data_IF_369693079368
#
_entry.id   IF_369693079368
#
_cell.length_a   1.000
_cell.length_b   1.000
_cell.length_c   1.000
_cell.angle_alpha   90.00
_cell.angle_beta   90.00
_cell.angle_gamma   90.00
#
_symmetry.space_group_name_H-M   'P 1'
#
loop_
_entity.id
_entity.type
_entity.pdbx_description
1 polymer ?
#
# COMPACT_ATOMS: atom_id res chain seq x y z
N UNK A 1 62.44 54.88 21.88
CA UNK A 1 62.53 53.42 22.37
C UNK A 1 62.68 52.99 23.43
N UNK A 2 61.33 52.53 23.88
CA UNK A 2 61.47 51.00 23.99
C UNK A 2 60.32 50.13 24.04
N UNK A 3 59.33 51.25 23.36
CA UNK A 3 57.81 50.76 23.11
C UNK A 3 57.75 49.02 21.69
N UNK A 4 59.35 48.64 21.33
CA UNK A 4 59.00 47.31 20.60
C UNK A 4 60.29 46.59 20.89
N UNK A 5 59.52 46.78 22.65
CA UNK A 5 60.47 45.51 23.28
C UNK A 5 59.18 44.78 24.10
N UNK A 6 57.99 45.19 23.67
CA UNK A 6 57.01 44.24 24.59
C UNK A 6 55.98 43.61 23.71
N UNK A 7 56.24 43.46 22.59
CA UNK A 7 55.55 42.66 21.61
C UNK A 7 56.10 41.72 21.02
N UNK A 8 57.44 41.14 21.54
CA UNK A 8 58.11 39.77 21.61
C UNK A 8 57.86 38.68 22.36
N UNK A 9 56.80 39.16 23.33
CA UNK A 9 56.92 37.86 24.53
C UNK A 9 55.02 37.66 25.09
N UNK A 10 54.50 38.46 24.11
CA UNK A 10 53.03 37.85 24.16
C UNK A 10 52.70 36.97 23.28
N UNK A 11 53.49 36.48 22.18
CA UNK A 11 53.43 35.66 21.24
C UNK A 11 53.29 34.32 21.23
N UNK A 12 53.43 33.49 22.45
CA UNK A 12 53.20 32.49 22.44
C UNK A 12 52.82 31.57 23.73
N UNK A 13 51.52 32.29 23.78
CA UNK A 13 50.77 31.57 24.57
C UNK A 13 48.88 31.82 24.29
N UNK A 14 48.53 31.43 23.27
CA UNK A 14 47.34 31.01 22.58
C UNK A 14 47.38 30.85 21.20
N UNK A 15 47.76 29.61 21.43
CA UNK A 15 47.57 28.16 20.06
C UNK A 15 47.11 26.80 21.25
N UNK A 16 45.40 26.70 21.80
CA UNK A 16 45.97 25.18 22.24
C UNK A 16 44.20 25.21 22.73
N UNK A 17 43.32 25.12 22.23
CA UNK A 17 42.01 24.27 21.96
C UNK A 17 41.73 24.37 20.47
N UNK A 18 42.71 24.17 19.66
CA UNK A 18 42.08 23.14 18.49
C UNK A 18 41.91 21.33 18.85
N UNK A 19 41.00 21.10 19.30
CA UNK A 19 40.38 19.51 19.81
C UNK A 19 40.88 18.91 18.51
N UNK A 20 42.09 18.54 18.65
CA UNK A 20 43.07 17.34 17.78
C UNK A 20 41.93 15.69 19.09
N UNK A 21 41.10 15.26 18.85
CA UNK A 21 40.76 14.29 19.67
C UNK A 21 40.73 13.69 18.32
N UNK A 22 42.42 13.41 17.70
CA UNK A 22 42.72 12.00 17.22
C UNK A 22 43.90 11.96 17.16
N UNK A 23 44.99 11.52 17.87
CA UNK A 23 46.37 10.89 18.15
C UNK A 23 46.50 10.42 19.14
N UNK A 24 45.73 9.62 20.01
CA UNK A 24 46.05 8.75 21.18
C UNK A 24 45.06 7.69 20.67
N UNK A 25 44.30 6.89 20.06
CA UNK A 25 44.00 5.99 19.83
C UNK A 25 45.06 4.55 19.39
N UNK A 26 45.82 4.74 18.54
CA UNK A 26 47.25 3.98 18.07
C UNK A 26 47.74 3.34 19.36
N UNK A 27 48.00 3.78 20.54
CA UNK A 27 48.44 3.54 21.71
C UNK A 27 47.64 2.78 22.95
N UNK A 28 46.63 3.46 23.07
CA UNK A 28 45.48 3.15 23.87
C UNK A 28 44.49 2.17 24.01
N UNK A 29 45.42 0.72 23.82
CA UNK A 29 44.77 -1.28 24.10
C UNK A 29 44.65 -0.67 25.69
N UNK A 30 43.93 -1.17 26.32
CA UNK A 30 43.56 -1.09 28.00
C UNK A 30 44.82 -2.85 27.83
N UNK A 31 45.52 -2.77 28.56
CA UNK A 31 46.38 -3.23 28.95
C UNK A 31 45.27 -5.17 28.87
N UNK A 32 45.04 -6.43 28.19
CA UNK A 32 44.59 -7.67 28.40
C UNK A 32 43.61 -7.66 27.37
N UNK A 33 42.98 -6.53 26.73
CA UNK A 33 41.73 -6.82 25.32
C UNK A 33 42.66 -7.10 24.44
N UNK A 34 41.90 -8.35 23.74
CA UNK A 34 42.80 -8.89 22.73
C UNK A 34 41.44 -7.57 21.35
N UNK A 35 42.56 -7.10 20.33
CA UNK A 35 42.26 -6.27 19.58
C UNK A 35 42.57 -6.54 17.96
N UNK A 36 41.66 -6.69 16.86
CA UNK A 36 41.75 -6.71 15.23
C UNK A 36 41.37 -5.33 14.78
N UNK A 37 41.98 -5.00 13.21
CA UNK A 37 41.94 -3.92 12.52
C UNK A 37 40.58 -4.89 11.77
N UNK A 38 39.39 -3.39 11.55
CA UNK A 38 38.77 -3.20 10.24
C UNK A 38 39.03 -2.35 9.24
N UNK A 39 39.07 -3.14 8.09
CA UNK A 39 39.42 -2.07 6.62
C UNK A 39 37.77 -2.28 6.05
N UNK A 40 37.04 -0.55 5.98
CA UNK A 40 35.73 -0.77 5.64
C UNK A 40 35.82 -0.10 4.19
N UNK A 41 35.03 -0.92 3.31
CA UNK A 41 34.53 -0.13 2.48
C UNK A 41 32.89 0.07 1.83
N UNK A 42 32.22 1.21 2.40
CA UNK A 42 31.19 1.28 1.34
C UNK A 42 30.79 1.64 0.08
N UNK A 43 29.75 1.15 -0.25
CA UNK A 43 28.92 1.30 -1.63
C UNK A 43 27.39 1.10 -1.77
N UNK A 44 27.31 1.92 -2.32
CA UNK A 44 25.65 2.14 -3.27
C UNK A 44 25.29 1.58 -4.13
N UNK A 45 24.44 0.37 -4.42
CA UNK A 45 24.18 -0.27 -5.83
C UNK A 45 23.31 0.88 -6.15
N UNK A 46 23.82 1.06 -7.73
CA UNK A 46 23.50 1.80 -8.37
C UNK A 46 21.64 1.47 -8.99
N UNK A 47 20.94 2.42 -9.16
CA UNK A 47 19.10 2.09 -9.92
C UNK A 47 19.93 1.35 -10.99
N UNK A 48 18.96 0.50 -12.40
CA UNK A 48 18.97 0.20 -13.28
C UNK A 48 18.40 1.01 -14.01
N UNK A 49 17.46 1.98 -13.83
CA UNK A 49 16.81 2.89 -14.54
C UNK A 49 17.90 4.05 -14.86
N UNK A 50 19.09 4.69 -14.16
CA UNK A 50 20.19 5.17 -14.21
C UNK A 50 21.43 5.10 -15.03
N UNK A 51 21.62 5.05 -16.24
CA UNK A 51 22.47 4.27 -16.80
C UNK A 51 23.75 5.06 -16.76
N UNK A 52 23.91 6.03 -16.20
CA UNK A 52 25.03 7.05 -16.09
C UNK A 52 26.16 7.14 -14.80
N UNK A 53 24.92 7.27 -13.75
CA UNK A 53 25.55 7.69 -12.14
C UNK A 53 25.90 6.68 -11.08
N UNK A 54 27.11 6.46 -11.03
CA UNK A 54 27.51 5.33 -9.64
C UNK A 54 27.08 6.58 -8.56
N UNK A 55 26.12 6.00 -7.85
CA UNK A 55 25.77 7.05 -6.10
C UNK A 55 26.90 6.86 -5.52
N UNK A 56 27.30 8.53 -5.36
CA UNK A 56 28.36 8.47 -4.05
C UNK A 56 27.76 8.42 -2.86
N UNK A 57 28.85 7.32 -1.66
CA UNK A 57 28.61 7.26 -0.45
C UNK A 57 29.60 8.04 0.51
N UNK A 58 30.19 8.88 0.21
CA UNK A 58 31.23 9.56 0.61
C UNK A 58 30.91 10.30 2.04
N UNK A 59 29.43 11.22 1.82
CA UNK A 59 28.52 11.70 2.50
C UNK A 59 28.06 10.75 3.56
N UNK A 60 28.05 9.38 3.60
CA UNK A 60 26.90 8.14 4.04
C UNK A 60 27.40 8.31 6.01
N UNK A 61 26.60 8.46 6.33
CA UNK A 61 27.30 8.45 7.96
C UNK A 61 27.77 6.23 8.16
N UNK A 62 28.32 5.88 8.76
CA UNK A 62 29.07 5.06 9.52
C UNK A 62 28.81 4.69 10.72
N UNK A 63 27.45 3.26 11.15
CA UNK A 63 27.56 2.98 12.37
C UNK A 63 28.28 1.77 12.86
N UNK A 64 28.97 1.33 13.57
CA UNK A 64 29.58 -0.04 14.16
C UNK A 64 28.94 -0.41 15.50
N UNK A 65 28.12 -1.67 15.57
CA UNK A 65 27.81 -1.92 16.82
C UNK A 65 28.02 -3.22 16.89
N UNK A 66 28.25 -3.93 18.24
CA UNK A 66 28.43 -5.33 18.34
C UNK A 66 29.11 -5.93 19.83
N UNK A 67 29.41 -6.46 20.24
CA UNK A 67 29.91 -7.04 21.13
C UNK A 67 31.34 -7.83 21.11
N UNK A 68 32.40 -7.14 21.91
CA UNK A 68 33.60 -7.85 22.17
C UNK A 68 33.18 -9.38 23.00
N UNK A 69 34.30 -10.39 22.78
CA UNK A 69 34.29 -11.96 23.11
C UNK A 69 34.17 -11.59 25.13
N UNK A 70 34.51 -10.64 25.47
CA UNK A 70 34.35 -9.92 26.90
C UNK A 70 32.77 -10.06 27.48
N UNK A 71 31.77 -9.38 26.34
CA UNK A 71 30.45 -9.21 26.49
C UNK A 71 30.30 -7.60 26.39
N UNK A 72 31.63 -6.77 26.88
CA UNK A 72 31.45 -5.53 26.59
C UNK A 72 30.58 -5.08 24.95
N UNK A 73 29.97 -4.05 25.50
CA UNK A 73 28.68 -3.59 24.31
C UNK A 73 29.74 -2.43 23.37
N UNK A 74 30.10 -2.56 22.34
CA UNK A 74 30.74 -1.70 21.47
C UNK A 74 30.32 -0.74 20.38
N UNK A 75 30.16 0.77 20.91
CA UNK A 75 29.69 1.43 19.26
C UNK A 75 31.20 2.12 18.30
N UNK A 76 30.85 2.59 17.69
CA UNK A 76 31.63 3.40 16.81
C UNK A 76 30.92 4.62 15.59
N UNK A 77 30.57 5.39 15.80
CA UNK A 77 29.76 5.90 14.81
C UNK A 77 30.92 7.17 14.14
N UNK A 78 30.50 7.47 12.54
CA UNK A 78 31.63 8.55 12.24
C UNK A 78 30.37 9.14 11.19
N UNK A 79 30.08 10.09 11.41
CA UNK A 79 29.69 11.25 10.15
C UNK A 79 29.70 11.14 8.91
N UNK A 80 30.47 10.78 7.93
CA UNK A 80 30.62 10.24 6.58
C UNK A 80 31.76 9.46 6.57
N UNK A 81 31.53 8.73 5.08
CA UNK A 81 32.40 7.48 4.33
C UNK A 81 33.90 7.75 4.91
N UNK A 82 33.66 9.12 4.04
CA UNK A 82 35.20 10.45 3.88
C UNK A 82 35.83 10.27 4.68
N UNK A 83 35.40 10.39 6.08
CA UNK A 83 35.68 10.55 7.73
C UNK A 83 36.88 9.22 7.68
N UNK A 84 36.09 8.25 7.12
CA UNK A 84 36.59 6.80 7.94
C UNK A 84 38.15 6.63 7.58
N UNK A 85 38.77 6.41 8.70
CA UNK A 85 40.48 6.13 8.76
C UNK A 85 40.71 4.59 8.09
N UNK A 86 41.68 4.39 7.66
CA UNK A 86 42.45 3.45 6.55
C UNK A 86 42.05 1.72 7.23
N UNK A 87 41.85 2.06 8.31
CA UNK A 87 41.65 0.91 9.62
C UNK A 87 40.91 1.51 10.75
N UNK A 88 40.28 0.62 11.28
CA UNK A 88 39.53 0.82 12.22
C UNK A 88 39.91 0.01 13.36
N UNK A 89 40.47 0.10 15.07
CA UNK A 89 40.51 -1.12 15.83
C UNK A 89 39.72 -0.85 16.63
N UNK A 90 39.10 -2.38 16.70
CA UNK A 90 38.38 -3.01 17.96
C UNK A 90 38.77 -3.94 18.95
N UNK A 91 38.36 -4.32 19.94
CA UNK A 91 37.99 -5.96 20.38
C UNK A 91 37.55 -6.55 19.85
N UNK A 92 38.68 -8.07 20.05
CA UNK A 92 38.20 -9.36 19.12
C UNK A 92 36.76 -9.29 19.97
N UNK A 93 35.89 -10.22 18.47
CA UNK A 93 34.44 -9.94 19.13
C UNK A 93 33.47 -9.97 17.66
N UNK A 94 32.11 -9.67 17.50
CA UNK A 94 30.97 -9.90 16.47
C UNK A 94 30.48 -8.27 16.25
N UNK A 95 30.71 -8.02 15.15
CA UNK A 95 29.75 -6.50 14.73
C UNK A 95 28.83 -6.25 13.90
N UNK A 96 28.04 -5.76 13.55
CA UNK A 96 27.75 -5.17 12.29
C UNK A 96 27.81 -4.10 12.03
N UNK A 97 28.02 -3.49 10.75
CA UNK A 97 28.53 -1.95 10.43
C UNK A 97 27.34 -1.94 9.15
N UNK A 98 26.78 -0.72 9.60
CA UNK A 98 25.58 -0.14 8.80
C UNK A 98 25.99 0.81 8.34
N UNK A 99 25.41 1.46 7.20
CA UNK A 99 25.49 2.86 6.14
C UNK A 99 24.25 2.78 5.74
N UNK A 100 23.94 4.10 5.69
CA UNK A 100 22.69 4.88 5.12
C UNK A 100 23.09 6.05 4.24
N UNK A 101 21.84 6.59 3.82
CA UNK A 101 21.70 8.15 3.33
C UNK A 101 21.75 8.85 4.39
N UNK A 102 22.01 9.76 4.46
CA UNK A 102 22.46 10.88 5.37
C UNK A 102 20.87 11.57 5.97
N UNK A 103 20.27 11.72 6.81
CA UNK A 103 18.66 11.93 7.19
C UNK A 103 18.44 10.55 7.36
N UNK A 104 16.97 10.84 8.14
CA UNK A 104 15.83 9.62 8.42
C UNK A 104 15.28 9.16 7.17
N UNK A 105 15.08 7.63 7.43
CA UNK A 105 14.29 6.91 6.20
C UNK A 105 12.16 7.26 6.67
N UNK A 106 12.05 8.31 5.97
CA UNK A 106 10.45 8.35 6.23
C UNK A 106 10.16 8.01 5.10
N UNK A 107 8.70 8.13 5.38
CA UNK A 107 7.36 7.33 4.21
C UNK A 107 7.54 8.03 2.97
N UNK A 108 7.63 9.42 2.77
CA UNK A 108 7.94 9.79 1.72
C UNK A 108 9.15 10.92 1.41
N UNK A 109 10.13 10.65 0.40
CA UNK A 109 11.35 11.71 0.78
C UNK A 109 11.46 12.48 -1.33
N UNK A 110 11.94 13.17 -1.38
CA UNK A 110 12.52 14.31 -2.85
C UNK A 110 13.32 13.77 -3.16
N UNK A 111 14.14 12.50 -2.35
CA UNK A 111 15.27 11.81 -3.55
C UNK A 111 15.52 10.44 -2.66
N UNK A 112 16.17 9.81 -3.57
CA UNK A 112 16.59 8.05 -2.71
C UNK A 112 17.49 8.10 -1.68
N UNK A 113 17.09 6.94 -1.10
CA UNK A 113 17.38 6.79 0.48
C UNK A 113 18.08 5.29 0.24
N UNK A 114 19.32 5.18 0.59
CA UNK A 114 19.54 3.76 0.79
C UNK A 114 20.32 3.48 2.23
N UNK A 115 20.50 2.16 2.18
CA UNK A 115 20.66 1.22 3.45
C UNK A 115 21.09 0.14 3.16
N UNK A 116 22.30 -0.51 4.00
CA UNK A 116 23.04 -1.61 3.83
C UNK A 116 23.81 -2.17 5.45
N UNK A 117 23.76 -2.87 5.28
CA UNK A 117 24.69 -3.83 6.46
C UNK A 117 25.31 -4.64 6.20
N UNK A 118 26.57 -5.30 7.00
CA UNK A 118 27.28 -6.24 7.08
C UNK A 118 27.25 -6.88 8.56
N UNK A 119 27.52 -7.73 8.74
CA UNK A 119 27.46 -8.88 9.70
C UNK A 119 29.17 -8.83 9.44
N UNK A 120 30.27 -8.98 10.54
CA UNK A 120 31.90 -9.09 10.86
C UNK A 120 32.13 -9.67 11.99
N UNK A 121 33.20 -10.12 11.98
CA UNK A 121 34.09 -10.88 13.14
C UNK A 121 35.32 -10.60 13.30
N UNK A 122 35.91 -9.53 14.25
CA UNK A 122 37.53 -8.79 14.28
C UNK A 122 38.25 -10.20 15.25
N UNK A 123 39.29 -10.29 14.84
CA UNK A 123 39.93 -11.30 15.50
C UNK A 123 41.30 -10.89 16.11
N UNK A 124 41.64 -11.48 16.83
CA UNK A 124 43.06 -11.12 17.73
C UNK A 124 44.30 -11.02 16.31
N UNK A 125 45.10 -9.67 16.08
CA UNK A 125 46.22 -9.37 15.29
C UNK A 125 45.48 -8.97 13.79
N UNK A 126 44.62 -10.01 13.43
CA UNK A 126 43.98 -9.87 11.97
C UNK A 126 43.40 -8.54 11.34
N UNK A 127 43.90 -8.18 10.86
CA UNK A 127 43.04 -7.24 9.42
C UNK A 127 42.03 -7.77 8.87
N UNK A 128 40.74 -7.49 9.33
CA UNK A 128 39.27 -8.13 8.83
C UNK A 128 38.52 -7.06 8.16
N UNK A 129 38.03 -7.31 6.95
CA UNK A 129 37.53 -6.60 5.88
C UNK A 129 36.34 -7.06 5.44
N UNK A 130 35.44 -5.76 5.50
CA UNK A 130 34.52 -5.92 4.71
C UNK A 130 33.22 -4.49 4.28
N UNK A 131 32.47 -5.15 3.49
CA UNK A 131 31.92 -4.61 2.32
C UNK A 131 30.53 -4.20 2.35
N UNK A 132 29.76 -3.20 3.22
CA UNK A 132 28.77 -2.56 2.65
C UNK A 132 28.29 -2.19 1.78
N UNK A 133 27.46 -3.21 1.03
CA UNK A 133 26.78 -2.77 0.18
C UNK A 133 25.12 -2.15 -0.34
N UNK A 134 25.08 -0.90 0.26
CA UNK A 134 23.48 -0.03 0.29
C UNK A 134 22.88 -0.53 -0.54
N UNK A 135 21.33 -0.90 -0.21
CA UNK A 135 20.31 -0.90 -1.23
C UNK A 135 19.12 0.43 -0.93
N UNK A 136 18.71 0.83 -2.33
CA UNK A 136 17.89 1.66 -2.06
C UNK A 136 16.48 1.22 -1.40
N UNK A 137 16.08 1.67 -0.41
CA UNK A 137 14.95 0.89 0.61
C UNK A 137 13.47 1.77 0.09
N UNK A 138 13.40 2.85 -0.90
CA UNK A 138 12.55 3.49 -1.02
C UNK A 138 11.93 3.36 -2.72
N UNK A 139 10.85 3.12 -3.54
CA UNK A 139 10.79 2.94 -4.73
C UNK A 139 10.21 4.39 -5.66
N UNK A 140 10.62 4.53 -6.65
CA UNK A 140 10.76 5.83 -7.05
C UNK A 140 9.39 5.94 -8.16
N UNK A 141 8.33 7.14 -7.54
CA UNK A 141 7.32 7.21 -8.34
C UNK A 141 7.69 8.11 -9.47
N UNK A 142 7.11 8.10 -10.41
CA UNK A 142 7.05 9.05 -12.15
C UNK A 142 5.70 9.29 -11.81
N UNK A 143 4.47 10.24 -11.87
CA UNK A 143 3.88 10.58 -12.58
C UNK A 143 4.00 11.09 -13.70
N UNK A 144 3.21 11.26 -14.58
CA UNK A 144 3.35 11.93 -16.04
C UNK A 144 1.88 12.21 -16.45
N UNK A 145 1.92 13.12 -16.96
CA UNK A 145 0.61 13.46 -17.65
C UNK A 145 0.42 14.41 -18.83
N UNK A 146 0.09 13.51 -20.35
CA UNK A 146 -0.19 14.05 -21.04
C UNK A 146 -0.45 15.36 -21.21
N UNK A 147 0.45 15.75 -22.73
CA UNK A 147 -0.58 17.41 -23.64
C UNK A 147 -1.97 17.74 -22.99
N UNK A 148 -2.73 16.17 -23.69
CA UNK A 148 -4.24 16.33 -23.73
C UNK A 148 -4.83 16.63 -22.00
N UNK A 149 -4.22 15.73 -21.23
CA UNK A 149 -4.61 16.00 -19.86
C UNK A 149 -4.54 17.21 -19.13
N UNK A 150 -3.42 17.76 -18.97
CA UNK A 150 -3.27 19.03 -18.50
C UNK A 150 -3.85 19.96 -19.35
N UNK A 151 -4.22 19.64 -20.82
CA UNK A 151 -4.99 20.54 -21.33
C UNK A 151 -6.99 20.81 -20.89
N UNK A 152 -7.10 19.57 -20.71
CA UNK A 152 -8.58 19.20 -20.35
C UNK A 152 -8.85 19.27 -18.80
N UNK A 153 -7.94 19.17 -18.11
CA UNK A 153 -8.22 19.43 -16.68
C UNK A 153 -7.26 20.65 -16.14
N UNK A 154 -7.98 21.14 -14.93
CA UNK A 154 -7.80 21.88 -13.95
C UNK A 154 -6.86 22.16 -13.03
N UNK A 155 -7.03 21.04 -12.22
CA UNK A 155 -6.66 20.40 -10.45
C UNK A 155 -6.97 18.98 -10.44
N UNK A 156 -6.48 18.22 -10.03
CA UNK A 156 -6.43 16.54 -9.68
C UNK A 156 -6.01 16.27 -8.34
N UNK A 157 -6.44 14.96 -7.69
CA UNK A 157 -5.99 15.12 -6.72
C UNK A 157 -5.51 13.18 -6.95
N UNK A 158 -4.20 12.72 -6.70
CA UNK A 158 -3.89 11.12 -7.18
C UNK A 158 -3.49 10.64 -5.31
N UNK A 159 -3.87 9.75 -5.19
CA UNK A 159 -3.70 8.84 -3.48
C UNK A 159 -3.45 7.39 -4.04
N UNK A 160 -1.95 7.16 -3.65
CA UNK A 160 -1.42 6.22 -3.46
C UNK A 160 -0.79 5.52 -2.38
N UNK A 161 -2.54 4.21 -1.91
CA UNK A 161 -2.59 3.76 -0.74
C UNK A 161 -1.39 2.10 -0.74
N UNK A 162 -0.79 1.69 -0.26
CA UNK A 162 -0.04 0.74 0.26
C UNK A 162 -0.73 -0.66 1.61
N UNK A 163 -1.70 0.22 1.66
CA UNK A 163 -2.25 -0.56 2.84
C UNK A 163 -1.89 -0.33 4.25
N UNK A 164 -0.25 0.93 4.19
CA UNK A 164 -0.07 1.25 5.76
C UNK A 164 -0.79 2.33 5.90
N UNK A 165 -0.67 2.82 7.40
CA UNK A 165 -0.87 3.78 7.84
C UNK A 165 -1.05 5.49 7.61
N UNK A 166 -0.24 5.21 6.15
CA UNK A 166 -0.11 6.68 5.69
C UNK A 166 0.08 6.56 3.86
N UNK A 167 -1.54 6.82 3.42
CA UNK A 167 -1.02 6.87 1.59
C UNK A 167 -0.63 8.31 1.37
N UNK A 168 0.34 7.96 -0.04
CA UNK A 168 0.79 9.11 -0.86
C UNK A 168 0.10 10.00 -1.44
N UNK A 169 -0.25 11.10 -0.97
CA UNK A 169 -1.42 12.18 -1.82
C UNK A 169 -0.57 13.13 -2.56
N UNK A 170 -0.58 13.21 -3.90
CA UNK A 170 -0.27 14.31 -4.66
C UNK A 170 -1.70 14.98 -5.37
N UNK A 171 -1.61 16.51 -4.94
CA UNK A 171 -2.61 17.03 -5.41
C UNK A 171 -1.75 18.48 -6.24
N UNK A 172 -2.03 18.63 -7.29
CA UNK A 172 -2.17 19.58 -8.59
C UNK A 172 -2.68 20.67 -9.44
N UNK A 173 -2.51 21.68 -9.97
CA UNK A 173 -3.54 22.33 -10.38
C UNK A 173 -2.37 22.33 -12.04
N UNK A 174 -3.25 22.51 -13.06
CA UNK A 174 -2.26 22.14 -14.70
C UNK A 174 -1.52 23.90 -14.63
N UNK A 175 -2.19 24.95 -13.83
CA UNK A 175 -0.68 26.39 -13.71
C UNK A 175 0.74 25.76 -13.17
N UNK A 176 1.06 24.62 -12.57
CA UNK A 176 1.76 24.48 -11.75
C UNK A 176 2.46 23.33 -12.23
N UNK A 177 1.48 22.03 -12.75
CA UNK A 177 2.02 20.44 -13.48
C UNK A 177 3.02 21.07 -14.27
N UNK A 178 3.90 20.36 -14.23
CA UNK A 178 4.81 19.64 -15.37
C UNK A 178 4.28 18.65 -16.12
N UNK A 179 4.50 18.13 -17.08
CA UNK A 179 4.66 16.51 -17.97
C UNK A 179 5.25 15.56 -17.52
N UNK A 180 6.02 16.02 -16.79
CA UNK A 180 6.54 14.89 -15.82
C UNK A 180 6.82 15.78 -14.84
N UNK A 181 6.21 15.90 -13.18
CA UNK A 181 6.77 16.60 -12.26
C UNK A 181 8.06 15.62 -11.75
N UNK A 182 8.83 15.84 -10.61
CA UNK A 182 10.20 15.58 -10.32
C UNK A 182 9.61 14.29 -9.45
N UNK A 183 10.25 13.08 -9.99
CA UNK A 183 9.49 12.20 -8.85
C UNK A 183 9.11 12.17 -7.24
N UNK A 184 8.52 11.30 -6.63
CA UNK A 184 8.64 11.20 -5.37
C UNK A 184 9.16 9.83 -4.88
N UNK A 185 9.81 9.93 -4.00
CA UNK A 185 10.62 8.52 -3.16
C UNK A 185 9.63 8.08 -2.27
N UNK A 186 8.41 6.83 -2.25
CA UNK A 186 8.30 6.32 -1.47
C UNK A 186 8.89 4.99 -0.81
N UNK A 187 8.47 5.33 0.55
CA UNK A 187 8.94 3.72 1.23
C UNK A 187 7.70 3.08 1.56
N UNK A 188 7.71 1.64 0.97
CA UNK A 188 6.39 0.40 1.36
C UNK A 188 6.96 -0.23 2.30
N UNK A 189 7.78 0.35 3.01
CA UNK A 189 7.68 -0.66 4.72
C UNK A 189 8.59 -1.99 4.92
N UNK A 190 9.23 -2.31 5.89
CA UNK A 190 10.34 -3.35 5.75
C UNK A 190 10.31 -4.95 4.78
N UNK A 191 8.87 -4.97 4.67
CA UNK A 191 8.00 -5.93 4.34
C UNK A 191 7.30 -5.49 2.66
N UNK A 192 7.28 -4.20 1.94
CA UNK A 192 7.07 -3.67 1.08
C UNK A 192 5.86 -4.07 1.41
N UNK A 193 4.65 -3.37 -0.29
CA UNK A 193 3.45 -3.53 -0.50
C UNK A 193 3.08 -5.09 -1.43
N UNK A 194 2.05 -5.70 -0.78
CA UNK A 194 1.54 -6.81 -1.51
C UNK A 194 0.81 -5.85 -2.87
N UNK A 195 -0.04 -5.13 -2.68
CA UNK A 195 -0.75 -4.55 -3.24
C UNK A 195 -1.01 -3.25 -2.95
N UNK A 196 -1.10 -2.63 -3.90
CA UNK A 196 -0.90 -1.05 -4.47
C UNK A 196 -2.66 -0.54 -4.81
N UNK A 197 -3.27 0.53 -4.02
CA UNK A 197 -4.39 0.85 -4.63
C UNK A 197 -3.78 2.95 -5.11
N UNK A 198 -4.50 3.08 -6.23
CA UNK A 198 -4.49 4.03 -7.17
C UNK A 198 -5.78 4.84 -6.89
N UNK A 199 -6.32 5.83 -6.49
CA UNK A 199 -7.37 6.99 -6.79
C UNK A 199 -7.08 8.08 -7.16
N UNK A 200 -7.71 8.53 -8.18
CA UNK A 200 -7.78 9.74 -8.71
C UNK A 200 -9.28 10.50 -8.78
N UNK A 201 -9.08 11.79 -8.55
CA UNK A 201 -10.15 12.69 -8.93
C UNK A 201 -9.59 13.90 -9.55
N UNK A 202 -10.59 14.56 -10.46
CA UNK A 202 -9.90 15.42 -10.64
C UNK A 202 -11.24 16.39 -11.28
N UNK A 203 -10.80 17.50 -12.14
CA UNK A 203 -11.74 18.90 -12.32
C UNK A 203 -11.21 19.43 -13.81
N UNK A 204 -12.46 19.02 -14.31
CA UNK A 204 -11.99 19.63 -16.35
C UNK A 204 -12.32 20.82 -15.86
N UNK A 205 -11.89 21.27 -17.04
CA UNK A 205 -11.95 23.52 -17.79
C UNK A 205 -13.43 23.71 -17.72
N UNK A 206 -14.19 22.55 -17.86
CA UNK A 206 -15.86 23.38 -17.52
C UNK A 206 -16.13 23.47 -16.23
N UNK A 207 -14.88 22.75 -15.20
CA UNK A 207 -15.68 22.62 -13.81
C UNK A 207 -16.20 21.58 -13.60
N UNK A 208 -16.44 20.33 -14.27
CA UNK A 208 -16.91 19.28 -13.67
C UNK A 208 -15.89 18.11 -13.22
N UNK A 209 -15.96 17.41 -12.03
CA UNK A 209 -15.45 16.63 -10.96
C UNK A 209 -15.38 15.28 -12.09
N UNK A 210 -14.26 14.36 -12.26
CA UNK A 210 -14.17 13.36 -12.78
C UNK A 210 -13.75 12.42 -11.56
N UNK A 211 -14.04 11.66 -10.90
CA UNK A 211 -13.94 10.34 -10.00
C UNK A 211 -13.69 9.01 -10.75
N UNK A 212 -12.85 8.71 -10.67
CA UNK A 212 -12.01 7.10 -10.81
C UNK A 212 -12.45 6.51 -9.87
N UNK A 213 -12.42 4.99 -10.17
CA UNK A 213 -12.47 3.71 -9.49
C UNK A 213 -11.60 3.65 -9.14
N UNK A 214 -11.21 2.54 -7.96
CA UNK A 214 -9.87 2.66 -7.44
C UNK A 214 -9.05 1.87 -8.27
N UNK A 215 -7.85 2.28 -8.80
CA UNK A 215 -6.94 1.14 -9.34
C UNK A 215 -6.17 0.38 -8.65
N UNK A 216 -6.63 -0.93 -8.47
CA UNK A 216 -6.11 -1.97 -7.78
C UNK A 216 -4.75 -2.96 -8.16
N UNK A 217 -3.48 -2.82 -8.01
CA UNK A 217 -3.00 -3.73 -8.68
C UNK A 217 -1.56 -3.89 -7.60
N UNK A 218 -1.02 -5.39 -7.97
CA UNK A 218 -0.09 -5.61 -7.57
C UNK A 218 1.15 -6.20 -8.41
N UNK A 219 2.39 -5.95 -7.84
CA UNK A 219 4.23 -6.46 -8.66
C UNK A 219 3.60 -7.72 -9.17
N UNK A 220 3.00 -8.61 -8.78
CA UNK A 220 3.08 -9.99 -9.55
C UNK A 220 2.44 -10.09 -10.54
N UNK A 221 1.26 -9.28 -11.05
CA UNK A 221 0.83 -9.06 -12.38
C UNK A 221 1.48 -8.36 -13.36
N UNK A 222 2.43 -8.11 -13.12
CA UNK A 222 3.19 -7.53 -14.38
C UNK A 222 3.61 -8.37 -15.65
N UNK A 223 2.97 -7.53 -16.72
CA UNK A 223 3.11 -8.55 -17.82
C UNK A 223 4.31 -9.69 -17.93
N UNK A 224 5.54 -8.84 -17.47
CA UNK A 224 6.92 -9.71 -17.97
C UNK A 224 7.65 -10.17 -16.42
N UNK A 225 8.02 -11.30 -16.04
CA UNK A 225 8.64 -11.78 -14.94
C UNK A 225 10.13 -12.05 -15.30
N UNK A 226 10.97 -11.68 -14.10
CA UNK A 226 12.39 -11.90 -14.26
C UNK A 226 12.78 -12.40 -12.93
N UNK A 227 13.77 -13.78 -13.14
CA UNK A 227 14.39 -14.69 -12.40
C UNK A 227 15.15 -14.46 -11.46
N UNK A 228 15.42 -12.83 -11.61
CA UNK A 228 16.46 -12.13 -10.24
C UNK A 228 15.42 -11.62 -9.38
N UNK A 229 14.22 -11.40 -9.82
CA UNK A 229 12.73 -10.57 -8.76
C UNK A 229 12.09 -11.97 -8.07
N UNK A 230 12.75 -12.21 -6.91
CA UNK A 230 12.61 -12.86 -5.75
C UNK A 230 11.16 -12.63 -4.69
N UNK A 231 11.06 -11.21 -4.51
CA UNK A 231 10.15 -10.86 -3.66
C UNK A 231 8.66 -10.42 -4.54
N UNK A 232 7.61 -10.80 -4.30
CA UNK A 232 6.19 -10.41 -5.05
C UNK A 232 5.78 -9.05 -5.01
N UNK A 233 6.58 -8.41 -3.45
CA UNK A 233 5.72 -6.95 -3.30
C UNK A 233 6.97 -6.28 -3.74
N UNK A 234 6.16 -4.74 -3.60
CA UNK A 234 6.69 -3.54 -4.27
C UNK A 234 7.41 -3.18 -3.10
N UNK A 235 8.56 -2.96 -3.36
CA UNK A 235 9.52 -2.84 -1.89
C UNK A 235 10.92 -1.44 -3.08
N UNK A 236 11.69 -1.01 -2.04
CA UNK A 236 13.06 -0.26 -2.37
C UNK A 236 13.40 -0.62 -3.54
N UNK A 237 14.00 0.36 -4.43
CA UNK A 237 14.55 0.03 -5.51
C UNK A 237 14.27 -0.09 -7.06
N UNK A 238 12.80 -0.46 -6.70
CA UNK A 238 12.05 0.11 -8.21
C UNK A 238 11.11 0.96 -8.20
N UNK A 239 11.04 1.12 -9.80
CA UNK A 239 10.26 2.41 -10.38
C UNK A 239 8.92 2.17 -10.42
N UNK A 240 7.76 2.62 -10.15
CA UNK A 240 6.20 2.80 -10.90
C UNK A 240 6.03 3.94 -11.17
N UNK A 241 5.66 4.08 -12.59
CA UNK A 241 5.78 4.67 -13.22
C UNK A 241 3.51 4.56 -13.72
N UNK A 242 3.50 6.19 -13.54
CA UNK A 242 1.93 6.43 -13.39
C UNK A 242 1.75 7.15 -14.48
N UNK A 243 1.08 6.82 -15.72
CA UNK A 243 1.01 8.05 -17.13
C UNK A 243 -0.70 7.59 -16.84
N UNK A 244 -0.82 9.49 -17.06
CA UNK A 244 -2.25 9.81 -17.02
C UNK A 244 -2.76 10.52 -18.70
N UNK A 245 -3.64 9.94 -18.95
CA UNK A 245 -4.56 10.54 -20.25
C UNK A 245 -5.79 10.96 -19.71
N UNK A 246 -6.76 12.09 -20.48
CA UNK A 246 -8.33 12.41 -21.05
C UNK A 246 -8.45 10.48 -21.41
N UNK A 247 -9.88 10.09 -20.72
CA UNK A 247 -10.41 9.38 -21.27
C UNK A 247 -10.99 9.73 -22.63
N UNK A 248 -11.86 8.28 -23.26
CA UNK A 248 -12.23 8.20 -24.39
C UNK A 248 -13.46 8.98 -24.89
N UNK A 249 -14.15 9.19 -23.44
CA UNK A 249 -15.02 9.45 -23.52
C UNK A 249 -15.75 10.80 -23.13
N UNK A 250 -17.01 11.55 -23.62
CA UNK A 250 -17.28 13.07 -23.55
C UNK A 250 -18.74 13.28 -23.20
N UNK A 251 -19.19 14.00 -21.99
CA UNK A 251 -20.10 14.35 -21.80
C UNK A 251 -21.20 15.18 -23.51
N UNK A 252 -21.86 14.56 -23.76
CA UNK A 252 -22.94 14.63 -24.84
C UNK A 252 -23.10 16.19 -24.91
N UNK A 253 -23.49 17.22 -23.98
CA UNK A 253 -24.11 18.37 -23.70
C UNK A 253 -22.93 19.21 -22.99
N UNK A 254 -21.96 19.02 -22.64
CA UNK A 254 -21.09 19.82 -22.23
C UNK A 254 -19.36 19.83 -22.96
N UNK A 255 -19.39 18.23 -23.62
CA UNK A 255 -18.17 18.22 -24.10
C UNK A 255 -16.75 17.69 -23.09
N UNK A 256 -17.39 17.69 -22.19
CA UNK A 256 -16.27 17.42 -20.88
C UNK A 256 -15.78 15.93 -20.86
N UNK A 257 -14.82 16.07 -20.98
CA UNK A 257 -14.03 14.70 -20.81
C UNK A 257 -14.49 13.97 -19.46
N UNK A 258 -15.11 12.61 -19.50
CA UNK A 258 -15.72 11.74 -18.63
C UNK A 258 -15.25 11.18 -17.36
N UNK A 259 -13.99 11.03 -18.11
CA UNK A 259 -12.68 9.79 -17.56
C UNK A 259 -11.45 10.06 -17.76
N UNK A 260 -10.57 9.56 -16.89
CA UNK A 260 -9.05 9.64 -16.71
C UNK A 260 -8.68 8.25 -17.59
N UNK A 261 -7.78 8.33 -18.55
CA UNK A 261 -7.18 6.61 -18.99
C UNK A 261 -5.74 6.78 -18.20
N UNK A 262 -5.52 5.31 -17.54
CA UNK A 262 -4.43 5.34 -16.57
C UNK A 262 -3.49 4.37 -17.08
N UNK A 263 -2.01 4.25 -16.99
CA UNK A 263 -1.35 3.08 -17.68
C UNK A 263 -0.18 3.39 -16.37
N UNK A 264 0.03 1.72 -15.85
CA UNK A 264 0.96 1.35 -14.91
C UNK A 264 1.81 0.92 -14.69
N UNK A 265 3.17 0.92 -14.61
CA UNK A 265 4.46 0.04 -15.24
C UNK A 265 5.12 0.03 -14.40
N UNK A 266 5.83 -1.16 -13.73
CA UNK A 266 7.07 -1.09 -12.66
C UNK A 266 8.49 -1.26 -13.83
N UNK A 267 9.42 -0.20 -13.18
CA UNK A 267 10.95 -1.16 -13.76
C UNK A 267 11.53 -1.62 -12.74
N UNK A 268 11.83 -2.82 -12.36
CA UNK A 268 12.54 -3.33 -11.35
C UNK A 268 13.83 -3.17 -11.41
N UNK A 269 14.30 -3.44 -10.18
CA UNK A 269 15.08 -3.14 -9.41
C UNK A 269 16.88 -3.06 -10.29
N UNK A 270 16.71 -4.38 -10.93
CA UNK A 270 18.00 -5.18 -11.92
C UNK A 270 17.24 -4.69 -13.49
N UNK A 271 16.71 -3.90 -14.07
CA UNK A 271 16.05 -4.17 -14.85
C UNK A 271 16.23 -2.63 -15.73
N UNK A 272 15.83 -2.11 -16.86
CA UNK A 272 15.46 -0.94 -16.89
C UNK A 272 14.89 -0.69 -17.96
N UNK A 273 13.80 -1.84 -18.55
CA UNK A 273 12.58 -1.60 -19.23
C UNK A 273 11.10 -1.46 -18.56
N UNK A 274 10.41 -0.65 -18.92
CA UNK A 274 9.36 -0.39 -18.37
C UNK A 274 8.53 -1.77 -18.80
N UNK A 275 7.43 -2.20 -17.88
CA UNK A 275 6.80 -3.59 -17.67
C UNK A 275 5.27 -3.23 -17.37
N UNK A 276 4.42 -3.26 -18.10
CA UNK A 276 3.01 -3.03 -17.44
C UNK A 276 2.50 -3.90 -16.80
N UNK A 277 1.72 -2.93 -15.34
CA UNK A 277 0.95 -3.71 -15.05
C UNK A 277 -0.43 -3.47 -15.30
N UNK A 278 -1.42 -5.05 -15.67
CA UNK A 278 -2.70 -4.66 -15.83
C UNK A 278 -3.08 -4.33 -15.02
N UNK A 279 -3.84 -3.14 -14.85
CA UNK A 279 -5.09 -2.18 -14.40
C UNK A 279 -6.25 -3.14 -14.83
N UNK A 280 -7.19 -3.65 -13.73
CA UNK A 280 -8.63 -4.06 -14.39
C UNK A 280 -8.90 -2.67 -14.15
N UNK A 281 -9.22 -2.10 -15.12
CA UNK A 281 -10.10 -1.13 -15.65
C UNK A 281 -11.47 -1.63 -14.67
N UNK A 282 -11.61 -1.42 -13.48
CA UNK A 282 -13.47 -1.24 -13.10
C UNK A 282 -13.66 0.29 -14.13
N UNK A 283 -13.89 -0.03 -15.41
CA UNK A 283 -14.94 0.77 -15.98
C UNK A 283 -16.14 0.76 -15.49
N UNK A 284 -16.61 2.12 -14.68
CA UNK A 284 -18.08 2.24 -14.54
C UNK A 284 -18.48 1.52 -16.50
N UNK A 285 -19.46 0.42 -15.92
CA UNK A 285 -20.22 -0.36 -16.86
C UNK A 285 -21.22 0.42 -17.17
N UNK A 286 -21.12 1.88 -18.18
CA UNK A 286 -22.01 2.30 -18.39
C UNK A 286 -21.89 1.30 -20.09
N UNK A 287 -23.09 1.51 -20.62
CA UNK A 287 -23.67 0.16 -21.52
C UNK A 287 -22.78 1.06 -22.99
N UNK A 288 -21.63 0.02 -23.33
CA UNK A 288 -21.34 -0.49 -25.02
C UNK A 288 -22.45 -0.89 -25.76
N UNK A 289 -22.60 -0.15 -27.03
CA UNK A 289 -23.69 -0.38 -28.31
C UNK A 289 -23.71 -1.83 -28.32
N UNK A 290 -24.16 -2.73 -28.58
CA UNK A 290 -24.24 -3.71 -28.51
C UNK A 290 -23.35 -4.16 -30.28
N UNK A 291 -22.49 -5.10 -30.01
CA UNK A 291 -22.37 -5.88 -31.29
C UNK A 291 -22.61 -7.17 -30.17
N UNK A 292 -23.66 -8.35 -30.51
CA UNK A 292 -23.96 -9.77 -30.17
C UNK A 292 -23.94 -10.53 -29.25
N UNK A 293 -24.26 -11.12 -28.24
CA UNK A 293 -24.49 -11.60 -26.91
C UNK A 293 -22.93 -12.59 -26.96
N UNK A 294 -22.46 -12.14 -26.07
CA UNK A 294 -22.25 -13.99 -25.17
C UNK A 294 -23.15 -14.59 -23.99
N UNK A 295 -23.36 -15.45 -24.13
CA UNK A 295 -24.70 -15.70 -23.11
C UNK A 295 -23.69 -16.29 -21.86
N UNK A 296 -23.90 -15.90 -20.64
CA UNK A 296 -24.50 -16.72 -19.38
C UNK A 296 -23.97 -16.49 -18.65
N UNK A 297 -23.08 -15.28 -17.95
CA UNK A 297 -22.80 -14.76 -16.68
C UNK A 297 -23.68 -15.15 -15.06
N UNK A 298 -23.25 -15.80 -14.29
CA UNK A 298 -24.14 -15.39 -13.08
C UNK A 298 -22.75 -14.93 -12.20
N UNK A 299 -23.67 -14.20 -11.13
CA UNK A 299 -22.71 -13.18 -10.52
C UNK A 299 -23.69 -12.60 -9.48
N UNK A 300 -22.89 -12.80 -8.14
CA UNK A 300 -23.10 -11.97 -7.38
C UNK A 300 -22.38 -10.67 -6.45
N UNK A 301 -22.63 -9.57 -6.09
CA UNK A 301 -21.84 -8.10 -5.86
C UNK A 301 -22.30 -7.73 -4.70
N UNK A 302 -21.20 -7.84 -3.40
CA UNK A 302 -21.54 -7.54 -1.75
C UNK A 302 -20.66 -6.15 -1.99
N UNK A 303 -20.89 -5.14 -1.01
CA UNK A 303 -19.89 -4.17 -0.62
C UNK A 303 -18.52 -5.24 0.21
N UNK A 304 -17.84 -3.90 0.18
CA UNK A 304 -16.84 -4.81 1.16
C UNK A 304 -16.84 -4.92 2.70
N UNK A 305 -16.21 -5.82 3.24
CA UNK A 305 -16.44 -5.76 4.95
C UNK A 305 -16.46 -4.77 5.24
N UNK A 306 -17.35 -4.64 6.56
CA UNK A 306 -16.95 -3.12 7.71
C UNK A 306 -17.49 -3.56 8.65
N UNK A 307 -17.08 -2.43 9.18
CA UNK A 307 -17.23 -2.17 11.36
C UNK A 307 -17.67 -0.66 11.59
N UNK A 308 -19.28 -1.40 12.15
CA UNK A 308 -19.71 0.05 12.86
C UNK A 308 -19.79 -0.07 14.49
N UNK A 309 -19.83 0.97 15.09
CA UNK A 309 -20.02 0.75 16.55
C UNK A 309 -21.85 0.72 16.86
N UNK A 310 -22.19 0.29 17.55
CA UNK A 310 -23.49 0.71 18.37
C UNK A 310 -23.86 1.98 19.09
N UNK A 311 -22.03 2.29 19.43
CA UNK A 311 -22.35 4.18 20.27
C UNK A 311 -22.46 5.27 18.74
N UNK A 312 -22.12 4.67 17.39
CA UNK A 312 -22.36 5.19 16.34
C UNK A 312 -21.28 5.27 15.86
N UNK A 313 -19.94 5.12 16.44
CA UNK A 313 -18.40 5.70 15.54
C UNK A 313 -17.50 4.25 15.84
N UNK A 314 -17.44 3.38 14.49
CA UNK A 314 -17.67 4.09 13.35
C UNK A 314 -19.07 3.74 12.83
N UNK A 315 -19.44 4.55 11.81
CA UNK A 315 -20.80 5.00 11.88
C UNK A 315 -21.55 3.88 11.01
N UNK A 316 -22.50 3.38 10.59
CA UNK A 316 -23.22 2.04 10.52
C UNK A 316 -23.58 2.45 9.15
N UNK A 317 -23.23 1.73 8.11
CA UNK A 317 -23.68 2.20 6.63
C UNK A 317 -25.15 2.52 6.52
N UNK A 318 -25.52 3.09 5.38
CA UNK A 318 -26.88 3.17 4.65
C UNK A 318 -27.41 2.30 3.98
N UNK A 319 -26.62 1.33 3.42
CA UNK A 319 -26.63 0.05 2.61
C UNK A 319 -26.18 -1.05 3.23
N UNK A 320 -25.79 -2.10 2.77
CA UNK A 320 -25.16 -3.42 2.84
C UNK A 320 -25.57 -4.46 1.52
N UNK A 321 -26.85 -3.86 0.27
CA UNK A 321 -27.11 -4.83 0.10
C UNK A 321 -26.60 -5.82 -1.09
N UNK A 322 -27.05 -7.03 -1.24
CA UNK A 322 -26.54 -7.70 -2.61
C UNK A 322 -27.03 -8.00 -3.84
N UNK A 323 -26.35 -7.69 -4.62
CA UNK A 323 -26.61 -7.57 -6.23
C UNK A 323 -26.36 -9.23 -6.88
N UNK A 324 -27.58 -9.68 -7.16
CA UNK A 324 -28.03 -10.93 -7.52
C UNK A 324 -27.84 -11.21 -9.10
N UNK A 325 -27.09 -11.77 -10.21
CA UNK A 325 -27.63 -11.42 -11.62
C UNK A 325 -26.97 -13.07 -12.06
N UNK A 326 -28.32 -13.64 -12.71
CA UNK A 326 -28.28 -14.69 -13.83
C UNK A 326 -28.78 -14.83 -14.95
N UNK A 327 -28.24 -14.60 -16.31
CA UNK A 327 -28.93 -13.94 -17.34
C UNK A 327 -29.51 -15.18 -17.67
N UNK A 328 -29.05 -16.80 -17.78
CA UNK A 328 -29.79 -17.82 -17.92
C UNK A 328 -31.32 -17.92 -17.24
N UNK A 329 -31.60 -17.01 -16.03
CA UNK A 329 -32.56 -16.87 -14.95
C UNK A 329 -32.15 -17.68 -13.20
N UNK A 330 -32.35 -17.07 -12.58
CA UNK A 330 -32.16 -17.61 -11.31
C UNK A 330 -32.55 -18.63 -10.81
N UNK A 331 -31.95 -20.43 -10.52
CA UNK A 331 -32.32 -21.38 -9.93
C UNK A 331 -32.51 -21.51 -8.74
N UNK A 332 -31.74 -20.85 -7.65
CA UNK A 332 -31.51 -20.89 -6.43
C UNK A 332 -30.33 -19.33 -6.21
N UNK A 333 -31.43 -18.87 -4.94
CA UNK A 333 -30.54 -17.95 -4.41
C UNK A 333 -30.34 -18.19 -2.64
N UNK A 334 -29.62 -18.74 -2.32
CA UNK A 334 -29.27 -19.09 -0.54
C UNK A 334 -28.52 -17.93 -0.22
N UNK A 335 -29.30 -17.82 1.09
CA UNK A 335 -28.70 -17.17 2.20
C UNK A 335 -28.76 -17.98 3.26
N UNK A 336 -27.20 -17.84 4.04
CA UNK A 336 -26.91 -18.14 5.57
C UNK A 336 -26.32 -17.63 5.79
N UNK A 337 -26.37 -17.02 7.32
CA UNK A 337 -25.74 -16.80 8.26
C UNK A 337 -24.86 -16.81 9.54
N UNK A 338 -23.81 -16.76 9.28
CA UNK A 338 -22.58 -17.09 10.45
C UNK A 338 -22.79 -15.88 11.49
N UNK A 339 -22.33 -16.12 12.67
CA UNK A 339 -22.39 -15.18 13.93
C UNK A 339 -21.66 -15.96 15.20
N UNK A 340 -20.70 -15.07 15.52
CA UNK A 340 -20.45 -15.42 16.89
C UNK A 340 -21.28 -14.97 18.30
N UNK A 341 -22.27 -14.13 17.67
CA UNK A 341 -23.23 -13.48 19.24
C UNK A 341 -24.50 -14.87 18.92
N UNK A 342 -24.05 -15.52 20.19
CA UNK A 342 -25.09 -16.60 20.74
C UNK A 342 -26.45 -16.26 20.84
N UNK A 343 -26.77 -15.18 21.07
CA UNK A 343 -28.20 -13.94 21.26
C UNK A 343 -28.75 -14.28 20.08
N UNK A 344 -28.26 -14.07 19.26
CA UNK A 344 -28.25 -13.83 17.36
C UNK A 344 -28.44 -14.62 16.76
N UNK A 345 -27.88 -15.34 17.18
CA UNK A 345 -28.04 -17.06 16.70
C UNK A 345 -29.06 -17.81 17.42
N UNK A 346 -29.53 -17.70 18.65
CA UNK A 346 -30.65 -17.95 19.27
C UNK A 346 -31.97 -17.04 18.24
N UNK A 347 -32.11 -15.90 18.03
CA UNK A 347 -32.96 -15.17 17.08
C UNK A 347 -33.50 -15.63 16.34
N UNK A 348 -31.93 -16.13 15.49
CA UNK A 348 -32.47 -17.16 14.20
C UNK A 348 -32.61 -18.80 14.20
N UNK A 349 -32.38 -18.81 14.90
CA UNK A 349 -33.01 -20.77 15.38
C UNK A 349 -34.67 -20.04 15.75
N UNK A 350 -35.00 -19.18 16.54
CA UNK A 350 -36.42 -19.35 17.07
C UNK A 350 -37.09 -18.36 15.88
N UNK A 351 -36.27 -17.70 14.73
CA UNK A 351 -37.06 -17.42 13.49
C UNK A 351 -38.06 -18.46 12.97
N UNK A 352 -39.29 -18.10 12.69
CA UNK A 352 -40.28 -18.99 12.01
C UNK A 352 -40.30 -18.43 10.78
N UNK A 353 -38.91 -18.91 9.62
CA UNK A 353 -38.71 -18.98 8.09
C UNK A 353 -39.82 -20.71 7.90
N UNK A 354 -39.78 -20.62 6.68
CA UNK A 354 -40.02 -21.77 6.63
C UNK A 354 -39.44 -23.01 6.95
N UNK A 355 -38.72 -23.07 7.79
CA UNK A 355 -38.40 -23.94 9.02
C UNK A 355 -37.49 -23.37 9.93
N UNK A 356 -37.59 -23.27 11.35
CA UNK A 356 -36.35 -22.72 12.14
C UNK A 356 -35.49 -23.10 12.03
N UNK A 357 -34.59 -21.76 12.07
CA UNK A 357 -32.87 -21.63 11.98
C UNK A 357 -32.52 -21.77 10.25
N UNK A 358 -33.24 -21.82 9.84
CA UNK A 358 -33.27 -21.93 7.98
C UNK A 358 -32.28 -20.94 7.19
N UNK A 359 -32.20 -19.88 8.30
CA UNK A 359 -31.26 -19.08 7.59
C UNK A 359 -29.81 -19.33 8.41
N UNK A 360 -29.71 -20.21 9.51
CA UNK A 360 -28.25 -20.59 9.80
C UNK A 360 -27.61 -22.03 8.85
N UNK A 361 -28.82 -22.28 8.49
CA UNK A 361 -28.09 -23.43 7.80
C UNK A 361 -27.88 -23.16 5.62
N UNK A 362 -28.63 -22.29 5.67
CA UNK A 362 -29.19 -21.99 4.24
C UNK A 362 -30.30 -21.45 3.87
N UNK A 363 -31.61 -20.71 3.87
CA UNK A 363 -32.58 -20.30 3.14
C UNK A 363 -32.29 -19.63 1.54
N UNK A 364 -32.79 -21.15 0.78
CA UNK A 364 -33.06 -20.56 -0.60
C UNK A 364 -34.42 -19.49 -0.68
N UNK A 365 -33.88 -18.30 -1.13
CA UNK A 365 -35.03 -16.78 -1.12
C UNK A 365 -36.18 -17.15 -2.20
N UNK A 366 -36.19 -18.13 -3.13
CA UNK A 366 -36.95 -18.45 -4.68
C UNK A 366 -38.09 -18.77 -4.17
N UNK A 367 -38.94 -18.41 -4.17
CA UNK A 367 -40.30 -18.24 -3.61
C UNK A 367 -40.92 -18.27 -1.81
N UNK A 368 -39.74 -18.08 -1.50
CA UNK A 368 -39.23 -18.56 0.45
C UNK A 368 -40.62 -17.57 0.97
N UNK A 369 -41.46 -18.30 1.71
CA UNK A 369 -42.78 -17.53 2.48
C UNK A 369 -42.76 -16.79 3.66
N UNK A 370 -42.03 -17.81 4.54
CA UNK A 370 -41.20 -17.39 5.49
C UNK A 370 -40.20 -15.69 5.41
N UNK A 371 -38.90 -16.07 4.55
CA UNK A 371 -38.53 -14.53 4.02
C UNK A 371 -39.74 -13.59 3.69
N UNK A 372 -40.40 -14.09 2.87
CA UNK A 372 -41.51 -12.85 2.30
C UNK A 372 -42.47 -12.48 3.49
N UNK A 373 -42.78 -13.07 4.48
CA UNK A 373 -43.84 -12.58 5.69
C UNK A 373 -42.44 -11.60 6.53
N UNK A 374 -41.34 -12.15 6.30
CA UNK A 374 -40.65 -11.22 7.15
C UNK A 374 -40.39 -9.81 6.17
N UNK A 375 -39.99 -9.69 5.24
CA UNK A 375 -40.17 -8.41 4.27
C UNK A 375 -41.54 -7.85 4.53
N UNK A 376 -42.73 -8.13 4.05
CA UNK A 376 -43.89 -7.90 4.35
C UNK A 376 -43.86 -7.76 5.78
N UNK A 377 -44.16 -7.76 7.02
CA UNK A 377 -43.76 -7.55 8.35
C UNK A 377 -42.98 -5.97 9.18
N UNK A 378 -41.81 -5.72 7.79
CA UNK A 378 -41.02 -4.97 7.77
C UNK A 378 -41.29 -3.87 6.87
N UNK A 379 -42.00 -4.09 6.03
CA UNK A 379 -42.85 -3.29 5.07
C UNK A 379 -41.71 -2.34 4.39
N UNK A 380 -41.39 -3.37 3.93
CA UNK A 380 -40.29 -3.33 2.73
C UNK A 380 -40.93 -2.66 1.80
N UNK A 381 -39.78 -1.91 0.79
CA UNK A 381 -40.40 -1.52 -0.72
C UNK A 381 -39.10 -1.67 -1.62
N UNK A 382 -39.69 -1.87 -2.89
CA UNK A 382 -38.71 -1.47 -3.70
C UNK A 382 -38.43 0.14 -4.40
N UNK A 383 -37.37 0.06 -5.32
CA UNK A 383 -36.98 1.87 -5.21
C UNK A 383 -38.15 2.25 -5.75
N UNK A 384 -39.25 1.81 -6.62
CA UNK A 384 -40.26 1.87 -7.47
C UNK A 384 -41.71 2.56 -5.93
N UNK A 385 -41.57 2.15 -4.83
CA UNK A 385 -42.45 1.86 -3.85
C UNK A 385 -43.43 0.94 -4.33
N UNK A 386 -43.06 -0.07 -4.67
CA UNK A 386 -43.97 -1.33 -4.45
C UNK A 386 -43.57 -2.21 -3.08
N UNK A 387 -44.26 -3.04 -2.63
CA UNK A 387 -43.56 -3.56 -1.97
C UNK A 387 -42.86 -4.68 -1.94
N UNK A 388 -41.46 -5.09 -1.50
CA UNK A 388 -40.63 -5.90 -1.89
C UNK A 388 -40.99 -7.45 -1.71
N UNK A 389 -40.73 -8.06 -2.76
CA UNK A 389 -41.21 -9.88 -2.77
C UNK A 389 -39.56 -10.72 -2.81
N UNK A 390 -39.83 -11.54 -2.65
CA UNK A 390 -38.58 -12.46 -2.82
C UNK A 390 -38.72 -12.70 -4.34
N UNK A 391 -37.51 -13.63 -4.69
CA UNK A 391 -37.38 -13.51 -5.90
C UNK A 391 -38.42 -15.03 -6.75
N UNK A 392 -38.46 -14.69 -7.58
CA UNK A 392 -39.15 -16.20 -8.58
C UNK A 392 -38.23 -16.80 -9.15
N UNK A 393 -38.28 -18.06 -9.45
CA UNK A 393 -37.25 -18.77 -10.24
C UNK A 393 -37.41 -18.60 -11.80
N UNK A 394 -36.28 -18.15 -12.41
CA UNK A 394 -36.05 -17.81 -13.80
C UNK A 394 -36.06 -16.38 -13.66
N UNK A 395 -35.78 -15.49 -12.33
CA UNK A 395 -35.70 -14.19 -12.73
C UNK A 395 -34.25 -13.64 -13.02
N UNK A 396 -33.64 -12.48 -13.90
CA UNK A 396 -32.49 -12.78 -14.17
C UNK A 396 -31.64 -11.60 -13.26
N UNK A 397 -32.27 -11.03 -11.87
CA UNK A 397 -31.53 -10.20 -11.52
C UNK A 397 -32.58 -10.30 -9.65
N UNK A 398 -31.70 -10.04 -8.52
CA UNK A 398 -32.84 -9.91 -7.82
C UNK A 398 -31.78 -9.24 -6.48
N UNK A 399 -32.28 -8.34 -5.80
CA UNK A 399 -31.46 -7.75 -4.78
C UNK A 399 -31.62 -8.41 -3.21
N UNK A 400 -31.07 -8.51 -2.57
CA UNK A 400 -31.51 -8.64 -1.11
C UNK A 400 -30.93 -7.87 -0.33
N UNK A 401 -31.85 -7.28 0.31
CA UNK A 401 -31.98 -6.02 1.29
C UNK A 401 -31.17 -6.57 2.76
N UNK A 402 -30.12 -6.81 2.59
CA UNK A 402 -28.87 -7.00 4.21
C UNK A 402 -29.14 -6.04 5.08
N UNK A 403 -29.46 -4.64 4.10
CA UNK A 403 -28.96 -3.72 4.91
C UNK A 403 -30.27 -3.47 5.95
N UNK A 404 -31.46 -4.30 5.71
CA UNK A 404 -32.76 -4.18 6.65
C UNK A 404 -32.05 -5.29 7.96
N UNK A 405 -30.92 -6.03 7.62
CA UNK A 405 -30.91 -6.25 8.99
C UNK A 405 -30.57 -5.85 10.26
N UNK A 406 -29.90 -4.84 10.03
CA UNK A 406 -29.17 -3.95 11.19
C UNK A 406 -29.99 -3.73 11.55
N UNK A 407 -31.80 -3.37 11.90
CA UNK A 407 -32.52 -3.42 12.58
C UNK A 407 -32.54 -4.35 13.84
N UNK A 408 -32.13 -5.40 13.81
CA UNK A 408 -31.80 -6.88 14.28
C UNK A 408 -30.47 -6.63 15.07
N UNK A 409 -29.29 -6.41 14.24
CA UNK A 409 -28.06 -6.67 14.39
C UNK A 409 -27.06 -5.42 15.11
N UNK A 410 -28.25 -4.33 15.30
CA UNK A 410 -27.97 -3.48 16.46
C UNK A 410 -28.55 -3.53 18.09
N UNK A 411 -28.59 -4.62 18.29
CA UNK A 411 -28.54 -5.06 19.49
C UNK A 411 -27.54 -6.17 19.63
N UNK A 412 -26.58 -6.88 18.71
CA UNK A 412 -26.17 -7.61 18.81
C UNK A 412 -24.47 -7.78 18.33
N UNK A 413 -23.71 -6.58 19.06
CA UNK A 413 -22.40 -6.85 19.03
C UNK A 413 -21.63 -8.25 18.59
N UNK A 414 -21.06 -8.28 18.03
CA UNK A 414 -20.17 -9.32 17.44
C UNK A 414 -19.61 -9.44 15.84
N UNK A 415 -18.93 -10.50 15.55
CA UNK A 415 -19.06 -10.75 13.96
C UNK A 415 -20.16 -11.29 13.65
N UNK A 416 -20.64 -11.06 12.31
CA UNK A 416 -21.55 -11.18 11.60
C UNK A 416 -21.22 -11.78 9.81
N UNK A 417 -21.51 -13.05 9.62
CA UNK A 417 -21.09 -13.26 8.00
C UNK A 417 -22.50 -13.78 7.17
N UNK A 418 -22.59 -12.93 6.33
CA UNK A 418 -23.98 -13.32 5.25
C UNK A 418 -22.83 -13.96 3.57
N UNK A 419 -23.13 -15.13 4.15
CA UNK A 419 -22.87 -16.32 2.68
C UNK A 419 -23.74 -15.93 1.66
N UNK A 420 -23.67 -15.81 0.55
CA UNK A 420 -24.58 -15.60 -0.39
C UNK A 420 -24.31 -16.82 -2.02
N UNK A 421 -25.05 -17.33 -1.88
CA UNK A 421 -24.84 -18.72 -2.77
C UNK A 421 -25.80 -18.82 -3.82
N UNK A 422 -25.65 -18.17 -5.51
CA UNK A 422 -26.34 -18.54 -6.44
C UNK A 422 -26.21 -19.07 -7.39
N UNK A 423 -27.00 -19.76 -7.68
CA UNK A 423 -27.19 -21.02 -8.95
C UNK A 423 -28.03 -20.41 -10.35
N UNK A 424 -27.69 -20.18 -11.43
CA UNK A 424 -28.44 -20.08 -12.59
C UNK A 424 -28.89 -21.30 -12.88
N UNK A 425 -30.01 -21.41 -13.89
CA UNK A 425 -30.45 -22.29 -14.61
C UNK A 425 -30.04 -23.44 -15.64
N UNK A 426 -28.39 -22.68 -15.58
CA UNK A 426 -27.63 -24.00 -16.60
C UNK A 426 -26.33 -24.70 -14.91
N UNK A 427 -27.03 -24.11 -14.27
CA UNK A 427 -26.25 -25.11 -12.79
C UNK A 427 -24.74 -24.26 -12.84
N UNK A 428 -24.59 -22.90 -12.91
CA UNK A 428 -23.82 -22.46 -12.71
C UNK A 428 -23.57 -21.62 -11.19
N UNK A 429 -22.88 -22.15 -10.45
CA UNK A 429 -22.73 -21.57 -8.97
C UNK A 429 -21.92 -20.48 -8.71
N UNK A 430 -22.39 -19.08 -7.77
CA UNK A 430 -20.97 -17.93 -7.40
C UNK A 430 -21.73 -18.02 -5.76
N UNK A 431 -20.52 -17.91 -5.29
CA UNK A 431 -20.64 -17.77 -3.62
C UNK A 431 -19.85 -16.60 -3.09
N UNK A 432 -20.13 -15.83 -2.41
CA UNK A 432 -19.63 -14.95 -1.91
C UNK A 432 -20.17 -14.84 -0.20
N UNK A 433 -19.21 -14.10 0.49
CA UNK A 433 -19.68 -13.61 1.61
C UNK A 433 -18.91 -12.21 1.92
N UNK A 434 -20.16 -11.75 3.01
CA UNK A 434 -20.12 -10.31 3.64
C UNK A 434 -19.94 -10.19 5.00
N UNK A 435 -18.94 -9.71 5.79
CA UNK A 435 -18.53 -9.26 7.04
C UNK A 435 -18.80 -8.41 7.37
N UNK A 436 -19.56 -8.83 8.64
CA UNK A 436 -20.42 -7.05 9.45
C UNK A 436 -19.30 -6.91 10.78
N UNK A 437 -18.91 -6.27 11.76
CA UNK A 437 -18.17 -6.23 12.86
C UNK A 437 -19.21 -5.15 13.12
N UNK A 438 -19.55 -5.71 14.55
CA UNK A 438 -20.22 -4.62 15.20
C UNK A 438 -19.51 -4.77 16.91
N UNK A 439 -19.24 -3.21 17.32
CA UNK A 439 -18.39 -3.54 17.98
C UNK A 439 -19.52 -2.70 19.16
N UNK A 440 -19.53 -2.68 20.44
CA UNK A 440 -20.09 -2.29 21.56
C UNK A 440 -19.57 -0.29 21.38
#
# INVERSE_FOLDING_TARGET
MRLLNYIALSLFALVGFISCEMREEIKSGKEGVDMGLLKLSVQAKSPAVTKATSVSTDDFPVSIVGKSVDGEEVERNYDAVADLPESILLPVGTYSVVSHTKGVLEKKLEAPYYKGSSDMEIKKDITSSAKVTCKMQNSRIQLNYSSEFLAKFTEWTIMLDDGSETALSVQETSANASASPAPIYWYFGEGGAETVTLNIRAKTIEGNTVTMAPYVFKKEDAKEKYDDVDNPNFTGGEALIIDLKPGNEEDPTTGAVTGISVTISVIFENHNEAVDIPVEDKEETKPDPTPDPDEGAVSVTLPKDFTYSLSGTPAKPASADAIMKASAGIKSALVRIVTDNEGFKATLQDAAFDEPGALLLGANLIGNQGIQNLFDSLELKEADGSAKKTPVEGATEYTFPIATFFNFLDIFAGTHEFYITLTDMNDKVVEKVLTITITE
#
